data_IF_459982576459
#
_entry.id   IF_459982576459
#
_cell.length_a   1.000
_cell.length_b   1.000
_cell.length_c   1.000
_cell.angle_alpha   90.00
_cell.angle_beta   90.00
_cell.angle_gamma   90.00
#
_symmetry.space_group_name_H-M   'P 1'
#
loop_
_entity.id
_entity.type
_entity.pdbx_description
1 polymer ?
#
# COMPACT_ATOMS: atom_id res chain seq x y z
N UNK A 1 -25.26 57.67 -35.82
CA UNK A 1 -24.34 57.76 -35.15
C UNK A 1 -25.07 57.35 -33.70
N UNK A 2 -24.78 56.95 -33.15
CA UNK A 2 -25.06 56.30 -31.35
C UNK A 2 -26.59 55.19 -31.42
N UNK A 3 -26.64 53.84 -31.31
CA UNK A 3 -26.49 53.40 -29.71
C UNK A 3 -27.54 53.33 -28.62
N UNK A 4 -28.33 53.05 -28.13
CA UNK A 4 -28.66 51.27 -27.58
C UNK A 4 -29.30 51.30 -26.82
N UNK A 5 -29.71 50.08 -26.36
CA UNK A 5 -30.56 49.55 -25.30
C UNK A 5 -32.21 48.80 -25.21
N UNK A 6 -32.44 47.76 -25.03
CA UNK A 6 -33.36 46.80 -24.43
C UNK A 6 -34.63 46.63 -24.17
N UNK A 7 -35.32 45.86 -24.08
CA UNK A 7 -35.55 44.74 -23.27
C UNK A 7 -36.65 43.00 -23.42
N UNK A 8 -36.02 42.31 -23.11
CA UNK A 8 -37.03 40.65 -23.29
C UNK A 8 -37.94 40.51 -23.71
N UNK A 9 -38.13 39.49 -24.29
CA UNK A 9 -38.18 37.71 -23.53
C UNK A 9 -38.30 36.71 -24.30
N UNK A 10 -37.79 35.59 -23.22
CA UNK A 10 -37.74 34.19 -23.80
C UNK A 10 -38.30 33.28 -24.49
N UNK A 11 -38.41 32.02 -24.88
CA UNK A 11 -37.60 30.93 -24.54
C UNK A 11 -37.01 29.81 -25.67
N UNK A 12 -35.47 29.55 -24.69
CA UNK A 12 -35.35 28.06 -25.10
C UNK A 12 -34.52 27.64 -23.94
N UNK A 13 -34.94 26.25 -23.45
CA UNK A 13 -34.60 25.17 -22.36
C UNK A 13 -33.30 24.61 -22.61
N UNK A 14 -31.93 24.75 -22.12
CA UNK A 14 -30.85 24.32 -22.16
C UNK A 14 -30.52 23.42 -20.80
N UNK A 15 -30.95 21.86 -20.26
CA UNK A 15 -30.38 21.49 -19.41
C UNK A 15 -29.18 21.07 -19.34
N UNK A 16 -28.35 21.92 -18.52
CA UNK A 16 -27.05 21.52 -18.34
C UNK A 16 -26.79 20.24 -17.39
N UNK A 17 -25.95 19.50 -18.19
CA UNK A 17 -25.47 18.45 -17.18
C UNK A 17 -24.67 18.98 -15.88
N UNK A 18 -24.83 18.79 -15.06
CA UNK A 18 -24.00 18.83 -13.47
C UNK A 18 -22.84 17.92 -13.86
N UNK A 19 -21.69 18.59 -14.33
CA UNK A 19 -20.42 17.90 -14.09
C UNK A 19 -19.89 17.29 -12.83
N UNK A 20 -20.45 16.44 -11.82
CA UNK A 20 -19.82 15.88 -10.58
C UNK A 20 -18.52 15.74 -11.15
N UNK A 21 -17.52 16.47 -9.72
CA UNK A 21 -16.06 16.71 -10.06
C UNK A 21 -16.04 15.18 -9.56
N UNK A 22 -15.11 15.32 -10.31
CA UNK A 22 -14.23 13.84 -10.49
C UNK A 22 -13.96 13.54 -9.06
N UNK A 23 -14.02 12.51 -8.28
CA UNK A 23 -13.24 12.44 -7.18
C UNK A 23 -12.02 11.83 -7.33
N UNK A 24 -11.42 12.72 -7.12
CA UNK A 24 -9.84 12.94 -6.82
C UNK A 24 -9.10 11.10 -6.40
N UNK A 25 -9.30 10.22 -7.17
CA UNK A 25 -8.44 9.16 -7.00
C UNK A 25 -7.02 9.36 -5.94
N UNK A 26 -7.02 8.97 -4.85
CA UNK A 26 -5.95 8.65 -3.60
C UNK A 26 -4.53 8.67 -4.59
N UNK A 27 -3.51 9.91 -4.46
CA UNK A 27 -2.35 9.97 -5.13
C UNK A 27 -1.39 8.65 -5.01
N UNK A 28 -1.64 8.08 -3.75
CA UNK A 28 -0.87 7.00 -2.85
C UNK A 28 -1.81 5.81 -2.79
N UNK A 29 -1.51 4.63 -3.02
CA UNK A 29 -1.93 3.30 -2.70
C UNK A 29 -2.22 2.97 -1.23
N UNK A 30 -3.40 3.01 -0.83
CA UNK A 30 -3.88 2.43 0.60
C UNK A 30 -2.86 1.02 1.21
N UNK A 31 -2.17 0.40 0.25
CA UNK A 31 -1.73 -0.74 0.54
C UNK A 31 -0.37 -1.05 0.34
N UNK A 32 0.17 -2.05 1.03
CA UNK A 32 1.59 -3.11 0.30
C UNK A 32 1.49 -3.45 -0.86
N UNK A 33 2.12 -3.62 -2.05
CA UNK A 33 2.26 -3.72 -3.62
C UNK A 33 2.50 -5.07 -3.50
N UNK A 34 3.65 -5.60 -2.28
CA UNK A 34 4.52 -6.70 -2.05
C UNK A 34 3.74 -8.18 -1.07
N UNK A 35 4.14 -8.87 -1.27
CA UNK A 35 3.20 -9.28 -0.04
C UNK A 35 4.22 -9.27 1.86
N UNK A 36 3.69 -9.93 2.77
CA UNK A 36 4.53 -9.85 3.84
C UNK A 36 6.18 -10.35 3.63
N UNK A 37 5.88 -11.95 3.09
CA UNK A 37 7.33 -12.01 2.70
C UNK A 37 8.47 -11.90 1.91
N UNK A 38 7.98 -10.87 0.80
CA UNK A 38 8.77 -10.00 0.18
C UNK A 38 9.05 -9.34 0.67
N UNK A 39 8.21 -8.31 1.55
CA UNK A 39 8.31 -7.21 2.19
C UNK A 39 9.64 -7.24 3.32
N UNK A 40 9.74 -8.78 3.89
CA UNK A 40 10.46 -9.17 4.82
C UNK A 40 12.17 -8.94 4.35
N UNK A 41 12.09 -8.82 2.91
CA UNK A 41 13.59 -9.25 2.47
C UNK A 41 14.45 -7.33 3.25
N UNK A 42 13.48 -6.17 3.38
CA UNK A 42 14.14 -5.06 3.73
C UNK A 42 14.74 -5.35 5.27
N UNK A 43 13.38 -5.58 6.11
CA UNK A 43 14.22 -5.51 7.46
C UNK A 43 15.50 -6.97 7.64
N UNK A 44 15.58 -7.89 6.48
CA UNK A 44 15.85 -8.96 6.99
C UNK A 44 17.94 -8.56 6.57
N UNK A 45 17.63 -7.62 5.39
CA UNK A 45 18.66 -7.28 4.98
C UNK A 45 19.95 -6.26 5.87
N UNK A 46 18.51 -5.06 6.49
CA UNK A 46 19.30 -4.02 7.30
C UNK A 46 19.36 -5.04 8.85
N UNK A 47 19.49 -6.48 9.33
CA UNK A 47 19.90 -6.84 10.01
C UNK A 47 20.60 -7.83 9.91
N UNK A 48 21.25 -8.23 8.88
CA UNK A 48 21.86 -9.11 8.70
C UNK A 48 23.32 -7.93 7.60
N UNK A 49 23.13 -7.19 7.07
CA UNK A 49 24.35 -6.85 6.54
C UNK A 49 24.59 -5.26 7.56
N UNK A 50 23.74 -4.78 8.73
CA UNK A 50 24.19 -3.97 9.03
C UNK A 50 23.82 -4.12 10.77
N UNK A 51 23.35 -4.92 11.51
CA UNK A 51 23.10 -5.56 12.81
C UNK A 51 22.05 -4.84 13.27
N UNK A 52 20.77 -4.90 12.01
CA UNK A 52 19.97 -4.05 12.87
C UNK A 52 19.74 -2.39 12.97
N UNK A 53 20.95 -1.74 12.75
CA UNK A 53 20.86 -0.62 12.97
C UNK A 53 20.65 0.59 11.80
N UNK A 54 20.19 1.71 11.40
CA UNK A 54 19.95 2.59 10.53
C UNK A 54 21.28 2.57 9.48
N UNK A 55 20.54 1.91 8.29
CA UNK A 55 21.06 1.26 6.71
C UNK A 55 21.17 2.61 6.04
N UNK A 56 21.99 3.20 5.88
CA UNK A 56 22.14 3.91 4.41
C UNK A 56 21.52 3.61 3.28
N UNK A 57 20.49 4.51 2.75
CA UNK A 57 19.76 3.82 1.61
C UNK A 57 19.77 3.74 0.47
N UNK A 58 21.12 3.94 -0.11
CA UNK A 58 22.43 4.02 -1.32
C UNK A 58 23.11 2.58 -1.29
N UNK A 59 23.35 2.41 0.03
CA UNK A 59 24.57 1.48 0.35
C UNK A 59 23.14 -0.37 0.62
N UNK A 60 22.37 -0.03 1.11
CA UNK A 60 21.40 -0.86 0.82
C UNK A 60 20.66 -1.43 -0.09
N UNK A 61 20.69 -0.24 -1.21
CA UNK A 61 19.73 -0.66 -2.68
C UNK A 61 20.83 -1.46 -3.01
N UNK A 62 22.14 -1.32 -3.04
CA UNK A 62 23.26 -1.56 -4.32
C UNK A 62 23.81 -2.97 -3.54
N UNK A 63 23.87 -3.45 -2.26
CA UNK A 63 24.61 -3.80 -1.37
C UNK A 63 23.52 -5.55 -1.31
N UNK A 64 22.29 -5.08 -0.82
CA UNK A 64 21.46 -5.99 -0.27
C UNK A 64 20.58 -6.25 -1.83
N UNK A 65 20.56 -5.27 -2.74
CA UNK A 65 19.47 -5.60 -3.61
C UNK A 65 19.78 -5.04 -5.00
N UNK A 66 20.99 -5.32 -5.07
CA UNK A 66 21.37 -5.14 -6.40
C UNK A 66 20.50 -4.16 -7.52
N UNK A 67 20.25 -2.74 -6.81
CA UNK A 67 19.66 -1.86 -7.02
C UNK A 67 20.07 -0.36 -7.47
N UNK A 68 19.08 0.61 -7.38
CA UNK A 68 19.44 1.90 -7.05
C UNK A 68 18.37 2.46 -7.00
N UNK A 69 18.22 3.29 -5.19
CA UNK A 69 17.58 3.88 -4.39
C UNK A 69 16.26 4.65 -5.29
N UNK A 70 16.20 4.81 -7.08
CA UNK A 70 15.22 5.14 -7.40
C UNK A 70 14.69 4.24 -8.44
N UNK A 71 15.20 2.94 -8.41
CA UNK A 71 14.59 2.01 -8.99
C UNK A 71 13.19 1.92 -8.83
N UNK A 72 12.54 1.68 -9.29
CA UNK A 72 10.66 1.80 -9.36
C UNK A 72 10.22 0.38 -8.33
N UNK A 73 11.19 -0.52 -8.50
CA UNK A 73 11.16 -1.86 -7.86
C UNK A 73 11.55 -1.75 -6.02
N UNK A 74 12.78 -1.32 -5.72
CA UNK A 74 12.95 -1.05 -5.26
C UNK A 74 12.09 0.26 -3.85
N UNK A 75 11.70 1.20 -4.76
CA UNK A 75 10.92 2.30 -3.88
C UNK A 75 9.57 1.26 -3.56
N UNK A 76 8.78 0.41 -4.20
CA UNK A 76 7.46 0.19 -4.15
C UNK A 76 8.00 -1.22 -3.14
N UNK A 77 9.11 -1.51 -2.92
CA UNK A 77 9.49 -2.69 -2.01
C UNK A 77 10.02 -2.12 -0.62
N UNK A 78 10.46 -0.82 -0.34
CA UNK A 78 10.34 0.17 0.93
C UNK A 78 8.91 0.78 1.42
N UNK A 79 8.69 1.16 0.42
CA UNK A 79 6.99 1.28 0.60
C UNK A 79 5.72 0.18 1.29
N UNK A 80 6.05 -1.12 0.53
CA UNK A 80 5.64 -1.85 0.80
C UNK A 80 5.97 -2.60 2.59
N UNK A 81 7.80 -2.64 3.24
CA UNK A 81 7.87 -2.89 3.94
C UNK A 81 7.65 -1.57 5.50
N UNK A 82 7.20 -0.38 4.86
CA UNK A 82 6.86 0.33 5.75
C UNK A 82 5.31 0.55 5.89
N UNK A 83 4.60 -0.02 4.63
CA UNK A 83 3.35 -0.42 5.02
C UNK A 83 2.55 -1.02 5.76
N UNK A 84 3.68 -2.32 5.95
CA UNK A 84 3.28 -3.58 7.15
C UNK A 84 4.32 -3.40 7.97
N UNK A 85 4.79 -1.86 8.27
CA UNK A 85 5.04 -1.56 9.96
C UNK A 85 6.12 -1.92 9.93
N UNK A 86 7.32 -2.73 9.14
CA UNK A 86 8.52 -3.29 9.44
C UNK A 86 9.59 -1.90 9.46
N UNK A 87 9.49 -1.19 8.79
CA UNK A 87 10.93 -0.28 8.68
C UNK A 87 10.02 1.13 8.37
N UNK A 88 10.96 2.32 9.11
CA UNK A 88 10.60 3.22 8.55
C UNK A 88 11.61 3.95 7.79
N UNK A 89 11.34 5.26 7.01
CA UNK A 89 12.08 5.38 5.91
C UNK A 89 12.00 5.23 4.40
N UNK A 90 11.84 6.79 3.51
CA UNK A 90 11.47 6.45 1.82
C UNK A 90 13.08 5.83 1.34
N UNK A 91 12.96 5.69 0.04
CA UNK A 91 14.02 5.92 -0.91
C UNK A 91 14.30 6.77 -1.21
N UNK A 92 14.56 8.16 -0.39
CA UNK A 92 14.54 9.60 -0.38
C UNK A 92 15.04 9.18 0.83
N UNK A 93 14.48 9.15 1.89
CA UNK A 93 15.70 8.90 3.06
C UNK A 93 16.96 8.86 3.00
N UNK A 94 18.01 9.55 4.19
CA UNK A 94 19.32 8.66 3.89
C UNK A 94 19.58 7.82 4.34
N UNK A 95 18.65 7.18 5.64
CA UNK A 95 18.95 5.57 5.65
C UNK A 95 17.40 5.28 6.37
N UNK A 96 17.37 3.62 6.07
CA UNK A 96 16.24 3.20 6.82
C UNK A 96 16.46 2.14 7.85
N UNK A 97 15.61 2.36 8.77
CA UNK A 97 15.29 1.88 10.08
C UNK A 97 14.49 0.71 10.04
N UNK A 98 14.70 -0.19 11.42
CA UNK A 98 13.27 -0.89 11.73
C UNK A 98 12.73 -0.47 12.37
N UNK A 99 11.46 -0.42 12.56
CA UNK A 99 10.40 -0.34 13.53
C UNK A 99 10.99 -1.29 14.95
N UNK A 100 10.09 -1.67 16.29
CA UNK A 100 10.03 -2.05 16.94
C UNK A 100 9.82 -3.85 16.66
N UNK A 101 8.48 -3.48 15.94
CA UNK A 101 7.79 -4.81 15.41
C UNK A 101 8.71 -5.35 13.90
N UNK A 102 9.67 -4.75 13.21
CA UNK A 102 10.49 -5.15 12.06
C UNK A 102 12.02 -5.70 12.73
N UNK A 103 12.14 -5.22 14.01
CA UNK A 103 13.21 -5.81 14.80
C UNK A 103 12.47 -7.25 15.34
N UNK A 104 12.22 -7.25 16.02
CA UNK A 104 11.32 -8.46 16.98
C UNK A 104 10.84 -9.46 16.00
N UNK A 105 10.84 -9.07 14.70
CA UNK A 105 10.64 -10.16 13.53
C UNK A 105 11.64 -11.00 13.49
N UNK A 106 12.94 -10.18 13.03
CA UNK A 106 14.29 -10.56 12.32
C UNK A 106 15.30 -10.82 13.31
N UNK A 107 14.93 -10.35 14.47
CA UNK A 107 16.38 -10.48 15.55
C UNK A 107 16.19 -11.08 16.83
N UNK A 108 14.75 -11.22 16.88
CA UNK A 108 14.20 -12.16 18.34
C UNK A 108 14.38 -13.93 18.14
N UNK A 109 15.28 -14.38 18.85
CA UNK A 109 15.36 -16.15 19.24
C UNK A 109 14.14 -16.86 19.50
N UNK A 110 13.13 -16.44 19.71
CA UNK A 110 11.93 -16.60 20.50
C UNK A 110 10.82 -16.70 18.73
N UNK A 111 10.56 -18.08 19.07
CA UNK A 111 9.31 -18.02 17.41
C UNK A 111 8.09 -17.93 18.14
N UNK A 112 7.91 -17.51 19.11
CA UNK A 112 6.39 -17.13 19.47
C UNK A 112 6.33 -15.45 19.69
N UNK A 113 7.37 -14.71 20.08
CA UNK A 113 7.64 -13.56 19.65
C UNK A 113 7.50 -13.08 18.16
N UNK A 114 8.71 -13.83 17.07
CA UNK A 114 8.16 -13.47 15.86
C UNK A 114 7.23 -14.24 15.24
N UNK A 115 6.64 -15.11 15.35
CA UNK A 115 4.80 -15.31 15.24
C UNK A 115 4.02 -14.27 15.10
N UNK A 116 3.90 -13.93 16.52
CA UNK A 116 3.20 -12.82 16.98
C UNK A 116 3.58 -11.97 16.14
N UNK A 117 4.76 -11.27 16.20
CA UNK A 117 5.00 -9.83 15.40
C UNK A 117 4.44 -9.63 13.94
N UNK A 118 5.19 -11.45 12.86
CA UNK A 118 4.82 -11.35 11.75
C UNK A 118 2.94 -10.92 11.78
N UNK A 119 2.15 -12.10 12.40
CA UNK A 119 0.59 -11.65 12.55
C UNK A 119 0.32 -10.73 12.66
N UNK A 120 0.67 -9.44 13.64
CA UNK A 120 0.56 -7.53 13.74
C UNK A 120 1.29 -7.32 12.24
N UNK A 121 2.31 -7.60 11.58
CA UNK A 121 2.57 -6.88 10.55
C UNK A 121 1.67 -7.08 9.61
N UNK A 122 1.57 -8.53 9.38
CA UNK A 122 0.26 -8.93 8.18
C UNK A 122 -1.13 -7.89 8.54
N UNK A 123 -1.59 -7.99 9.24
CA UNK A 123 -2.31 -7.00 10.01
C UNK A 123 -2.19 -4.72 10.31
N UNK A 124 -1.33 -4.77 9.79
CA UNK A 124 -1.09 -3.17 10.17
C UNK A 124 -1.77 -2.82 8.65
N UNK A 125 -1.83 -3.14 7.71
CA UNK A 125 -2.84 -2.37 6.58
C UNK A 125 -4.02 -2.50 7.09
N UNK A 126 -4.91 -1.39 6.77
CA UNK A 126 -6.14 -1.57 7.35
C UNK A 126 -7.24 -2.54 6.68
N UNK A 127 -7.39 -2.66 5.16
CA UNK A 127 -7.47 -3.10 4.61
C UNK A 127 -7.41 -4.88 4.27
N UNK A 128 -6.03 -5.32 4.92
CA UNK A 128 -5.85 -6.59 4.96
C UNK A 128 -6.04 -6.88 6.39
N UNK A 129 -6.50 -6.49 7.48
CA UNK A 129 -6.90 -6.28 8.63
C UNK A 129 -8.65 -6.57 8.48
N UNK A 130 -9.18 -5.55 7.70
CA UNK A 130 -10.84 -6.12 7.69
C UNK A 130 -10.95 -7.31 6.87
N UNK A 131 -9.99 -7.64 5.46
CA UNK A 131 -9.83 -8.70 4.92
C UNK A 131 -10.20 -10.05 5.95
N UNK A 132 -8.61 -10.45 6.55
CA UNK A 132 -8.34 -11.61 7.15
C UNK A 132 -9.79 -11.64 8.39
N UNK A 133 -9.71 -10.42 8.64
CA UNK A 133 -10.91 -10.81 10.13
C UNK A 133 -12.17 -11.11 9.27
N UNK A 134 -12.77 -10.49 8.36
CA UNK A 134 -13.64 -11.04 7.92
C UNK A 134 -13.88 -12.30 6.84
N UNK A 135 -12.74 -13.00 6.61
CA UNK A 135 -12.77 -14.92 6.21
C UNK A 135 -11.94 -15.23 6.72
N UNK A 136 -11.60 -15.19 8.17
CA UNK A 136 -11.10 -15.89 9.32
C UNK A 136 -11.68 -17.12 9.57
N UNK A 137 -11.32 -18.39 8.96
CA UNK A 137 -11.69 -19.61 9.33
C UNK A 137 -12.95 -19.69 8.07
N UNK A 138 -13.38 -19.03 7.17
CA UNK A 138 -14.36 -19.26 5.73
C UNK A 138 -13.70 -19.72 4.83
N UNK A 139 -14.78 -19.95 4.06
CA UNK A 139 -14.13 -20.88 2.65
C UNK A 139 -14.53 -19.24 1.57
N UNK A 140 -12.84 -18.90 0.80
CA UNK A 140 -13.13 -17.43 0.39
C UNK A 140 -14.05 -17.72 -1.42
N UNK A 141 -14.67 -16.76 -1.46
CA UNK A 141 -15.46 -16.82 -2.76
C UNK A 141 -14.81 -16.45 -4.03
N UNK A 142 -15.33 -16.97 -5.17
CA UNK A 142 -14.29 -17.20 -6.09
C UNK A 142 -14.22 -15.62 -6.30
N UNK A 143 -12.95 -15.48 -7.01
CA UNK A 143 -11.66 -13.68 -7.63
C UNK A 143 -13.10 -13.17 -8.29
N UNK A 144 -14.00 -13.30 -8.90
CA UNK A 144 -14.83 -12.39 -9.29
C UNK A 144 -15.21 -11.71 -8.21
N UNK A 145 -16.10 -12.38 -7.19
CA UNK A 145 -16.92 -12.27 -6.29
C UNK A 145 -16.05 -11.32 -5.32
N UNK A 146 -15.01 -11.53 -5.04
CA UNK A 146 -13.77 -11.63 -4.08
C UNK A 146 -13.65 -9.97 -4.92
N UNK A 147 -12.91 -9.31 -5.92
CA UNK A 147 -12.86 -8.24 -6.29
C UNK A 147 -14.40 -7.42 -6.54
N UNK A 148 -14.89 -7.64 -6.29
CA UNK A 148 -16.10 -6.65 -6.34
C UNK A 148 -16.48 -6.46 -4.82
N UNK A 149 -16.16 -7.50 -4.26
CA UNK A 149 -16.22 -7.09 -2.87
C UNK A 149 -15.05 -6.17 -2.16
N UNK A 150 -13.96 -6.30 -2.54
CA UNK A 150 -12.76 -5.43 -2.32
C UNK A 150 -13.06 -3.88 -3.12
N UNK A 151 -14.11 -3.59 -3.80
CA UNK A 151 -14.33 -2.45 -4.60
C UNK A 151 -15.16 -1.83 -3.55
N UNK A 152 -16.35 -2.39 -3.30
CA UNK A 152 -17.87 -1.82 -2.92
C UNK A 152 -17.55 -1.82 -1.41
N UNK A 153 -17.03 -3.25 -0.86
CA UNK A 153 -17.41 -3.15 0.67
C UNK A 153 -16.16 -2.48 1.13
N UNK A 154 -14.77 -2.68 0.77
CA UNK A 154 -13.58 -3.03 1.17
C UNK A 154 -13.27 -1.47 0.92
N UNK A 155 -14.06 -0.74 0.09
CA UNK A 155 -14.04 0.84 -0.29
C UNK A 155 -12.48 0.43 -1.30
N UNK A 156 -11.73 0.02 -1.55
CA UNK A 156 -10.61 -0.54 -2.75
C UNK A 156 -10.73 0.27 -3.92
N UNK A 157 -10.53 1.28 -4.14
CA UNK A 157 -10.60 2.51 -5.72
C UNK A 157 -10.31 1.38 -6.75
N UNK A 158 -11.35 1.36 -7.95
CA UNK A 158 -11.47 0.28 -8.74
C UNK A 158 -10.10 0.23 -9.91
N UNK A 159 -8.79 1.17 -9.87
CA UNK A 159 -8.17 0.84 -10.50
C UNK A 159 -7.01 -0.01 -10.07
N UNK A 160 -7.25 -0.16 -9.10
CA UNK A 160 -6.03 -0.87 -7.22
C UNK A 160 -6.75 -2.39 -7.16
N UNK A 161 -7.88 -2.41 -7.44
CA UNK A 161 -8.42 -3.44 -7.06
C UNK A 161 -8.19 -5.19 -7.55
N UNK A 162 -7.57 -5.13 -8.48
CA UNK A 162 -7.03 -6.04 -9.10
C UNK A 162 -5.43 -6.64 -8.28
N UNK A 163 -4.84 -5.62 -7.91
CA UNK A 163 -3.40 -5.38 -7.47
C UNK A 163 -3.99 -5.84 -5.82
N UNK A 164 -4.62 -5.04 -5.53
CA UNK A 164 -4.92 -5.59 -4.14
C UNK A 164 -5.41 -7.32 -3.70
N UNK A 165 -5.91 -8.13 -4.79
CA UNK A 165 -6.75 -9.31 -4.89
C UNK A 165 -5.31 -9.53 -5.09
N UNK A 166 -4.08 -9.72 -5.66
CA UNK A 166 -3.30 -10.52 -6.37
C UNK A 166 -2.38 -10.04 -4.60
N UNK A 167 -2.01 -9.05 -4.01
CA UNK A 167 -1.22 -9.31 -2.87
C UNK A 167 -1.86 -10.25 -1.74
N UNK A 168 -3.50 -10.11 -1.75
CA UNK A 168 -3.95 -10.72 -0.58
C UNK A 168 -3.38 -12.12 -0.71
N UNK A 169 -3.42 -12.36 -2.08
CA UNK A 169 -4.14 -13.82 -2.20
C UNK A 169 -2.43 -14.35 -2.01
N UNK A 170 -1.41 -13.52 -2.50
CA UNK A 170 0.31 -13.92 -1.98
C UNK A 170 0.21 -13.92 -0.27
N UNK A 171 -0.43 -13.48 0.08
CA UNK A 171 -0.35 -13.96 1.51
C UNK A 171 -0.77 -15.00 2.65
N UNK A 172 -2.09 -15.38 1.50
CA UNK A 172 -2.44 -16.67 2.30
C UNK A 172 -1.66 -18.47 1.63
N UNK A 173 -1.16 -17.94 0.18
CA UNK A 173 -0.66 -19.19 -0.56
C UNK A 173 0.92 -19.40 0.57
#
# INVERSE_FOLDING_TARGET
MKQDLKTNDQPAVGKEEEKTAGEKVPEQFPFPRNSLKEALAVPRAIEHDNAGKPYDTALLAKQSFNTTPRSSSFEVLLTSSERYGLTVGSSRAKAISLTAEGDAIVASSDESIRAANIRRALLTPKVFEEFFTRYDGKILPSEEILKVVLEQEFQVPKPYVYECYEVLMKNIA
#
